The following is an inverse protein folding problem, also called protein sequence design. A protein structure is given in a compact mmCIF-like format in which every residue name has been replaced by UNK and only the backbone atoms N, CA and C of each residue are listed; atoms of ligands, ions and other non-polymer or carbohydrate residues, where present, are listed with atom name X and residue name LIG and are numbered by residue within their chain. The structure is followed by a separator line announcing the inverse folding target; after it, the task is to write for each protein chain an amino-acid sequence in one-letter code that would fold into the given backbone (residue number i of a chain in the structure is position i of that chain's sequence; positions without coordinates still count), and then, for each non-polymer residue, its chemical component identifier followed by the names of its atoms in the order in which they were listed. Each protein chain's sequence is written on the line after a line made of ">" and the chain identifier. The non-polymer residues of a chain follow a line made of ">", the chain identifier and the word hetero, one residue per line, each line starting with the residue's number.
data_IF_340314025962
#
_entry.id   IF_340314025962
#
_cell.length_a   1.000
_cell.length_b   1.000
_cell.length_c   1.000
_cell.angle_alpha   90.00
_cell.angle_beta   90.00
_cell.angle_gamma   90.00
#
_symmetry.space_group_name_H-M   'P 1'
#
loop_
_entity.id
_entity.type
_entity.pdbx_description
1 polymer ?
#
# COMPACT_ATOMS: atom_id res chain seq x y z
N UNK A 1 42.48 15.91 -28.69
CA UNK A 1 42.68 14.95 -28.12
C UNK A 1 41.83 13.89 -27.80
N UNK A 2 41.83 12.85 -28.43
CA UNK A 2 40.63 11.09 -28.22
C UNK A 2 40.71 10.63 -27.33
N UNK A 3 39.82 10.06 -26.11
CA UNK A 3 39.87 10.04 -25.09
C UNK A 3 40.15 8.47 -24.88
N UNK A 4 41.14 8.17 -24.08
CA UNK A 4 41.11 6.20 -24.43
C UNK A 4 39.93 5.71 -24.48
N UNK A 5 39.51 4.56 -25.36
CA UNK A 5 38.45 3.77 -24.80
C UNK A 5 38.27 3.40 -23.46
N UNK A 6 37.35 3.09 -22.89
CA UNK A 6 36.59 2.58 -21.84
C UNK A 6 37.13 0.86 -21.84
N UNK A 7 37.57 0.47 -20.48
CA UNK A 7 38.24 -1.55 -20.70
C UNK A 7 37.28 -2.51 -20.93
N UNK A 8 37.38 -3.21 -21.47
CA UNK A 8 36.78 -4.82 -21.72
C UNK A 8 36.25 -4.39 -19.74
N UNK A 9 36.94 -4.89 -18.76
CA UNK A 9 36.56 -4.82 -18.03
C UNK A 9 35.15 -3.43 -17.18
N UNK A 10 35.07 -2.82 -17.59
CA UNK A 10 34.28 -1.63 -17.59
C UNK A 10 33.05 -1.97 -18.66
N UNK A 11 32.72 -2.95 -19.47
CA UNK A 11 31.58 -2.82 -20.29
C UNK A 11 31.10 -3.98 -19.40
N UNK A 12 32.04 -5.37 -19.13
CA UNK A 12 31.57 -6.32 -18.30
C UNK A 12 30.94 -5.81 -17.14
N UNK A 13 31.43 -5.09 -16.15
CA UNK A 13 30.99 -4.30 -15.13
C UNK A 13 29.15 -3.65 -15.64
N UNK A 14 29.20 -3.01 -16.65
CA UNK A 14 28.16 -2.22 -16.72
C UNK A 14 26.99 -3.59 -16.82
N UNK A 15 27.20 -4.54 -18.27
CA UNK A 15 26.61 -5.76 -18.64
C UNK A 15 26.06 -6.48 -17.42
N UNK A 16 26.82 -6.56 -16.02
CA UNK A 16 26.37 -7.60 -14.84
C UNK A 16 25.60 -6.80 -14.71
N UNK A 17 25.47 -5.70 -13.84
CA UNK A 17 25.23 -4.87 -13.51
C UNK A 17 23.62 -4.35 -13.76
N UNK A 18 23.48 -4.18 -15.12
CA UNK A 18 22.33 -3.81 -16.22
C UNK A 18 21.48 -5.51 -16.08
N UNK A 19 22.27 -7.12 -15.54
CA UNK A 19 21.30 -7.87 -15.77
C UNK A 19 20.97 -7.82 -14.23
N UNK A 20 21.50 -7.60 -13.46
CA UNK A 20 21.12 -7.94 -12.03
C UNK A 20 19.62 -7.01 -11.76
N UNK A 21 19.78 -5.79 -12.28
CA UNK A 21 18.83 -4.69 -12.27
C UNK A 21 17.70 -5.40 -12.70
N UNK A 22 17.75 -6.06 -14.13
CA UNK A 22 16.91 -6.82 -15.09
C UNK A 22 15.92 -7.81 -14.16
N UNK A 23 16.94 -8.73 -13.39
CA UNK A 23 16.04 -9.53 -12.96
C UNK A 23 15.46 -8.93 -10.91
N UNK A 24 16.25 -7.69 -10.19
CA UNK A 24 15.66 -7.22 -9.65
C UNK A 24 14.11 -6.92 -10.10
N UNK A 25 14.21 -6.02 -10.97
CA UNK A 25 13.08 -5.10 -11.71
C UNK A 25 11.73 -6.32 -11.89
N UNK A 26 11.98 -8.00 -12.24
CA UNK A 26 11.52 -8.69 -12.62
C UNK A 26 10.86 -8.93 -11.41
N UNK A 27 11.75 -9.55 -10.47
CA UNK A 27 11.45 -9.70 -8.62
C UNK A 27 10.14 -9.03 -8.50
N UNK A 28 10.53 -7.87 -8.41
CA UNK A 28 9.80 -6.60 -7.97
C UNK A 28 8.54 -6.24 -8.82
N UNK A 29 8.26 -6.36 -9.86
CA UNK A 29 7.48 -6.26 -10.93
C UNK A 29 6.31 -7.28 -10.66
N UNK A 30 7.34 -8.61 -10.37
CA UNK A 30 5.87 -9.80 -10.27
C UNK A 30 5.54 -10.29 -9.03
N UNK A 31 5.70 -9.38 -8.05
CA UNK A 31 5.54 -9.32 -6.14
C UNK A 31 4.52 -8.36 -6.47
N UNK A 32 4.75 -7.03 -7.41
CA UNK A 32 3.25 -5.84 -7.46
C UNK A 32 2.30 -7.09 -8.19
N UNK A 33 2.72 -7.12 -9.21
CA UNK A 33 1.30 -7.92 -9.70
C UNK A 33 0.83 -9.09 -8.80
N UNK A 34 1.32 -9.98 -8.52
CA UNK A 34 0.65 -10.89 -7.36
C UNK A 34 0.08 -10.33 -6.09
N UNK A 35 0.67 -9.52 -5.20
CA UNK A 35 0.41 -8.81 -4.12
C UNK A 35 0.22 -7.69 -3.91
N UNK A 36 0.48 -7.33 -5.53
CA UNK A 36 -0.16 -5.24 -5.19
C UNK A 36 1.05 -5.04 -4.13
N UNK A 37 0.47 -3.44 -3.84
CA UNK A 37 0.92 -2.88 -2.96
C UNK A 37 1.61 -3.00 -1.39
N UNK A 38 0.73 -4.29 -1.25
CA UNK A 38 1.05 -5.16 -0.01
C UNK A 38 2.67 -5.16 0.04
N UNK A 39 3.10 -5.39 -0.94
CA UNK A 39 4.61 -6.02 -0.66
C UNK A 39 5.36 -5.33 0.01
N UNK A 40 4.97 -3.70 0.36
CA UNK A 40 5.33 -2.76 1.59
C UNK A 40 5.34 -2.75 2.77
N UNK A 41 4.64 -3.65 2.70
CA UNK A 41 4.24 -4.53 4.26
C UNK A 41 4.89 -5.96 5.04
N UNK A 42 5.60 -6.20 4.05
CA UNK A 42 6.56 -7.47 3.58
C UNK A 42 7.79 -7.39 4.79
N UNK A 43 8.03 -7.76 5.99
CA UNK A 43 9.20 -7.85 6.76
C UNK A 43 10.57 -7.74 5.67
N UNK A 44 10.58 -8.59 4.49
CA UNK A 44 12.04 -8.36 4.06
C UNK A 44 12.01 -6.79 3.10
N UNK A 45 10.68 -6.01 3.00
CA UNK A 45 10.65 -5.17 2.17
C UNK A 45 12.18 -4.28 2.18
N UNK A 46 12.16 -3.50 3.41
CA UNK A 46 13.07 -2.61 3.69
C UNK A 46 14.47 -3.06 2.92
N UNK A 47 15.05 -4.22 3.33
CA UNK A 47 16.54 -4.66 3.11
C UNK A 47 16.42 -4.91 1.56
N UNK A 48 15.16 -5.48 1.20
CA UNK A 48 15.19 -5.76 0.04
C UNK A 48 15.15 -4.08 -0.97
N UNK A 49 14.72 -2.96 -0.47
CA UNK A 49 14.66 -1.95 -1.24
C UNK A 49 16.17 -0.97 -1.19
N UNK A 50 16.83 -1.73 0.23
CA UNK A 50 18.00 -1.39 0.07
C UNK A 50 18.84 -1.84 -0.89
N UNK A 51 19.35 -3.00 -1.09
CA UNK A 51 19.86 -4.20 -2.62
C UNK A 51 19.59 -3.12 -3.95
N UNK A 52 18.05 -2.79 -3.97
CA UNK A 52 17.83 -1.98 -5.34
C UNK A 52 18.56 -0.68 -5.28
N UNK A 53 18.55 0.32 -4.45
CA UNK A 53 19.31 1.46 -4.74
C UNK A 53 20.56 1.26 -4.78
N UNK A 54 21.13 0.23 -3.86
CA UNK A 54 22.69 0.52 -3.93
C UNK A 54 22.73 -0.67 -5.31
N UNK A 55 22.28 -1.20 -6.26
CA UNK A 55 22.41 -1.73 -7.63
C UNK A 55 22.19 -0.46 -8.74
N UNK A 56 20.84 0.19 -8.39
CA UNK A 56 20.59 1.39 -9.32
C UNK A 56 21.54 2.70 -9.21
N UNK A 57 22.67 2.65 -7.90
CA UNK A 57 23.70 3.43 -7.88
C UNK A 57 24.92 2.97 -8.61
N UNK A 58 24.93 1.44 -8.52
CA UNK A 58 25.95 0.96 -9.24
C UNK A 58 25.90 1.17 -10.90
N UNK A 59 25.03 0.61 -11.41
CA UNK A 59 24.23 0.81 -12.52
C UNK A 59 24.29 1.63 -13.56
N UNK A 60 23.67 2.62 -12.68
CA UNK A 60 23.16 4.46 -13.34
C UNK A 60 24.75 5.66 -13.21
N UNK A 61 25.90 4.72 -12.20
CA UNK A 61 27.20 6.11 -11.85
C UNK A 61 28.07 5.29 -13.37
N UNK A 62 27.51 4.25 -13.78
CA UNK A 62 28.48 3.31 -14.60
C UNK A 62 28.06 4.21 -15.89
N UNK A 63 26.70 3.82 -16.04
CA UNK A 63 26.17 4.75 -17.29
C UNK A 63 26.05 6.04 -17.51
N UNK A 64 26.25 6.91 -16.56
CA UNK A 64 26.89 8.24 -16.14
C UNK A 64 28.35 8.94 -17.00
N UNK A 65 29.30 7.50 -16.52
CA UNK A 65 30.84 7.69 -16.86
C UNK A 65 30.50 7.29 -18.68
N UNK A 66 30.24 6.23 -19.14
CA UNK A 66 30.06 6.35 -20.42
C UNK A 66 29.33 7.17 -21.09
N UNK A 67 28.18 7.70 -20.57
CA UNK A 67 27.87 8.58 -21.15
C UNK A 67 28.56 10.29 -21.51
N UNK A 68 29.09 10.23 -20.26
CA UNK A 68 30.04 11.50 -20.05
C UNK A 68 31.35 11.28 -21.24
N UNK A 69 31.79 9.77 -21.17
CA UNK A 69 33.00 9.57 -21.48
C UNK A 69 33.09 9.86 -23.18
N UNK A 70 31.71 9.51 -23.69
CA UNK A 70 31.33 9.80 -25.47
C UNK A 70 30.48 10.98 -25.62
N UNK A 71 31.10 12.08 -24.65
CA UNK A 71 30.59 12.97 -24.97
C UNK A 71 29.03 13.48 -25.11
N UNK A 72 28.42 12.11 -24.34
CA UNK A 72 26.57 12.52 -24.45
C UNK A 72 25.98 13.22 -23.29
N UNK A 73 26.45 14.62 -23.05
CA UNK A 73 26.82 15.51 -22.14
C UNK A 73 24.91 15.42 -21.32
N UNK A 74 24.20 15.95 -22.34
CA UNK A 74 22.68 15.93 -21.68
C UNK A 74 22.06 14.57 -21.23
N UNK A 75 21.90 13.71 -22.36
CA UNK A 75 22.11 12.46 -21.99
C UNK A 75 22.40 12.03 -19.95
N UNK A 76 23.84 12.36 -19.77
CA UNK A 76 24.59 12.07 -18.49
C UNK A 76 23.86 12.87 -17.78
N UNK A 77 23.56 14.22 -17.62
CA UNK A 77 22.99 15.09 -16.71
C UNK A 77 21.90 14.25 -16.35
N UNK A 78 20.65 13.91 -17.94
CA UNK A 78 19.15 13.84 -17.83
C UNK A 78 19.25 12.58 -17.06
N UNK A 79 20.78 11.03 -17.09
CA UNK A 79 20.22 10.51 -16.32
C UNK A 79 20.94 10.31 -14.50
N UNK A 80 21.45 11.51 -14.77
CA UNK A 80 22.03 11.68 -13.08
C UNK A 80 20.52 12.38 -12.41
N UNK A 81 19.58 13.11 -13.13
CA UNK A 81 18.64 13.82 -12.54
C UNK A 81 17.75 12.64 -12.21
N UNK A 82 17.40 11.83 -13.22
CA UNK A 82 16.50 11.16 -12.69
C UNK A 82 16.87 9.68 -11.80
N UNK A 83 18.56 9.69 -11.24
CA UNK A 83 18.69 8.75 -10.46
C UNK A 83 18.35 9.50 -9.11
N UNK A 84 18.62 10.86 -9.15
CA UNK A 84 18.42 11.39 -7.71
C UNK A 84 17.29 11.50 -7.53
N UNK A 85 16.38 11.63 -8.17
CA UNK A 85 14.76 11.72 -7.88
C UNK A 85 14.30 10.22 -7.55
N UNK A 86 14.68 8.90 -8.58
CA UNK A 86 14.41 7.89 -7.87
C UNK A 86 14.99 7.19 -6.27
N UNK A 87 16.05 8.21 -6.04
CA UNK A 87 17.18 8.08 -4.96
C UNK A 87 15.72 8.76 -3.59
N UNK A 88 15.32 10.15 -4.13
CA UNK A 88 14.82 10.75 -3.11
C UNK A 88 13.52 10.27 -2.97
N UNK A 89 12.76 9.41 -3.79
CA UNK A 89 11.56 8.96 -4.13
C UNK A 89 11.38 7.65 -2.69
N UNK A 90 12.24 6.97 -2.74
CA UNK A 90 12.44 5.72 -2.46
C UNK A 90 13.04 6.30 -0.79
N UNK A 91 13.77 7.29 -0.24
CA UNK A 91 14.12 7.57 1.01
C UNK A 91 12.68 7.76 1.50
N UNK A 92 12.07 8.59 0.90
CA UNK A 92 10.56 9.20 1.09
C UNK A 92 9.77 7.89 1.65
N UNK A 93 10.02 6.91 1.00
CA UNK A 93 9.06 5.49 1.20
C UNK A 93 9.79 4.72 2.33
N UNK A 94 11.01 4.66 2.57
CA UNK A 94 11.82 3.98 3.62
C UNK A 94 11.98 5.02 4.73
N UNK A 95 12.03 6.19 4.94
CA UNK A 95 11.90 7.01 6.43
C UNK A 95 10.65 7.47 6.65
N UNK A 96 10.42 6.96 8.04
CA UNK A 96 9.13 6.80 8.95
C UNK A 96 8.69 8.70 8.56
N UNK A 97 9.24 9.24 8.87
CA UNK A 97 9.05 10.66 9.22
C UNK A 97 8.58 11.49 7.74
N UNK A 98 9.07 11.06 6.51
CA UNK A 98 9.56 11.24 5.68
C UNK A 98 7.89 10.66 4.66
N UNK A 99 6.79 9.56 5.49
CA UNK A 99 6.41 9.18 4.89
C UNK A 99 4.72 9.79 4.51
N UNK A 100 4.61 10.67 5.87
CA UNK A 100 3.62 11.29 6.15
C UNK A 100 3.57 12.73 4.53
N UNK A 101 4.61 12.95 4.64
CA UNK A 101 4.88 14.30 3.84
C UNK A 101 4.85 13.28 1.98
N UNK A 102 5.23 12.09 2.09
CA UNK A 102 5.39 11.36 0.86
C UNK A 102 3.73 11.10 0.29
N UNK A 103 2.76 10.63 1.26
CA UNK A 103 1.49 10.80 1.54
C UNK A 103 0.90 12.17 0.74
N UNK A 104 0.65 13.07 1.69
CA UNK A 104 0.47 14.32 1.32
C UNK A 104 0.95 14.89 -0.05
N UNK A 105 2.34 14.58 -0.46
CA UNK A 105 2.58 15.39 -1.78
C UNK A 105 2.78 13.96 -3.21
N UNK A 106 2.19 12.77 -2.57
CA UNK A 106 1.91 11.35 -3.46
C UNK A 106 1.89 12.33 -5.08
N UNK A 107 1.34 12.95 -5.11
CA UNK A 107 1.21 13.40 -6.64
C UNK A 107 2.33 14.25 -7.28
N UNK A 108 2.88 14.93 -6.50
CA UNK A 108 4.03 15.93 -6.66
C UNK A 108 5.13 14.95 -7.22
N UNK A 109 5.42 14.20 -6.32
CA UNK A 109 6.25 12.96 -6.05
C UNK A 109 6.77 12.03 -7.40
N UNK A 110 5.41 11.62 -7.76
CA UNK A 110 4.89 10.67 -8.77
C UNK A 110 5.03 11.53 -10.16
N UNK A 111 4.41 12.87 -10.32
CA UNK A 111 4.88 13.57 -11.84
C UNK A 111 6.29 13.78 -11.60
N UNK A 112 6.79 14.27 -10.78
CA UNK A 112 8.49 14.34 -10.96
C UNK A 112 9.00 13.19 -11.49
N UNK A 113 8.82 12.13 -11.00
CA UNK A 113 9.30 10.83 -11.12
C UNK A 113 8.90 10.28 -12.34
N UNK A 114 7.94 10.70 -12.99
CA UNK A 114 7.70 10.02 -14.60
C UNK A 114 8.55 11.46 -15.50
N UNK A 115 8.44 12.19 -14.72
CA UNK A 115 8.88 13.70 -15.79
C UNK A 115 10.05 13.68 -16.23
N UNK A 116 11.04 13.36 -14.85
CA UNK A 116 12.53 12.88 -15.27
C UNK A 116 12.92 11.45 -15.67
N UNK A 117 11.93 10.68 -15.69
CA UNK A 117 11.98 9.57 -16.51
C UNK A 117 12.02 9.52 -18.21
N UNK A 118 11.10 10.38 -18.55
CA UNK A 118 10.60 11.00 -19.69
C UNK A 118 11.46 11.72 -20.20
N UNK A 119 12.23 13.00 -19.97
CA UNK A 119 13.80 13.42 -19.96
C UNK A 119 14.41 12.90 -20.15
N UNK A 120 14.76 11.83 -19.60
CA UNK A 120 16.07 10.67 -19.70
C UNK A 120 15.47 10.23 -21.07
N UNK A 121 14.30 9.50 -21.05
CA UNK A 121 14.26 8.71 -22.41
C UNK A 121 14.72 9.81 -23.83
N UNK A 122 13.69 10.92 -23.37
CA UNK A 122 13.89 11.96 -24.93
C UNK A 122 15.48 12.39 -25.01
N UNK A 123 16.16 12.40 -23.82
CA UNK A 123 17.94 12.83 -23.97
C UNK A 123 18.85 11.85 -24.85
N UNK A 124 18.41 10.12 -24.56
CA UNK A 124 18.76 9.33 -25.89
C UNK A 124 17.99 9.24 -26.85
N UNK A 125 16.97 9.75 -27.42
CA UNK A 125 16.07 9.68 -28.61
C UNK A 125 16.68 10.90 -29.72
N UNK A 126 16.75 12.20 -28.83
CA UNK A 126 16.89 13.36 -29.76
C UNK A 126 18.54 14.03 -29.43
N UNK A 127 19.26 13.50 -28.66
CA UNK A 127 20.75 14.26 -28.78
C UNK A 127 21.84 12.78 -29.62
N UNK A 128 23.27 13.40 -29.84
CA UNK A 128 24.12 12.51 -30.31
C UNK A 128 23.85 10.87 -29.39
N UNK A 129 23.10 11.00 -28.48
CA UNK A 129 23.53 9.02 -28.02
C UNK A 129 22.69 8.39 -28.95
N UNK A 130 21.25 9.46 -29.20
CA UNK A 130 20.72 8.49 -30.06
C UNK A 130 21.21 7.88 -31.26
N UNK A 131 22.30 8.62 -31.64
CA UNK A 131 22.78 8.20 -32.86
C UNK A 131 23.02 6.27 -32.81
N UNK A 132 23.33 5.75 -31.42
CA UNK A 132 23.27 4.26 -31.27
C UNK A 132 21.99 4.11 -31.12
N UNK A 133 21.61 3.16 -32.38
CA UNK A 133 20.74 2.21 -32.37
C UNK A 133 19.84 1.73 -31.12
N UNK A 134 20.65 1.34 -30.38
CA UNK A 134 19.69 0.51 -28.97
C UNK A 134 19.87 1.59 -27.90
N UNK A 135 20.65 2.47 -28.26
CA UNK A 135 20.30 3.63 -26.89
C UNK A 135 19.25 4.49 -27.37
N UNK A 136 18.74 4.68 -28.68
CA UNK A 136 17.62 5.24 -29.17
C UNK A 136 16.21 4.27 -28.64
N UNK A 137 16.26 3.42 -28.90
CA UNK A 137 15.64 1.64 -28.63
C UNK A 137 15.28 2.07 -27.63
N UNK A 138 16.53 2.00 -26.43
CA UNK A 138 16.47 2.09 -24.91
C UNK A 138 15.16 3.48 -24.49
N UNK A 139 15.92 4.95 -24.78
CA UNK A 139 15.03 6.05 -25.08
C UNK A 139 13.25 6.05 -25.41
N UNK A 140 13.08 5.56 -26.86
CA UNK A 140 11.91 5.38 -26.89
C UNK A 140 10.95 4.29 -25.91
N UNK A 141 11.18 3.02 -25.39
CA UNK A 141 10.32 2.74 -24.65
C UNK A 141 10.42 3.17 -22.97
N UNK A 142 11.57 3.74 -22.74
CA UNK A 142 11.52 4.61 -21.47
C UNK A 142 10.27 5.32 -22.00
N UNK A 143 9.96 6.27 -22.34
CA UNK A 143 9.75 7.46 -22.69
C UNK A 143 8.08 6.80 -22.85
N UNK A 144 7.86 5.44 -23.91
CA UNK A 144 6.03 4.75 -23.65
C UNK A 144 6.04 4.49 -22.75
N UNK A 145 6.99 3.50 -21.84
CA UNK A 145 6.46 3.18 -20.42
C UNK A 145 5.72 4.05 -19.67
N UNK A 146 7.08 5.24 -19.43
CA UNK A 146 6.52 6.79 -18.52
C UNK A 146 5.51 7.10 -19.20
N UNK A 147 5.11 7.52 -19.92
CA UNK A 147 3.79 8.36 -20.48
C UNK A 147 2.35 7.28 -20.18
N UNK A 148 2.64 5.79 -19.98
CA UNK A 148 1.70 4.89 -20.16
C UNK A 148 1.08 4.89 -18.53
N UNK A 149 2.40 4.94 -17.69
CA UNK A 149 2.41 4.56 -15.97
C UNK A 149 1.65 6.32 -15.65
N UNK A 150 2.22 7.60 -16.30
CA UNK A 150 1.74 8.55 -15.91
C UNK A 150 -0.24 8.99 -16.14
N UNK A 151 -0.51 8.35 -17.20
CA UNK A 151 -2.01 8.40 -17.77
C UNK A 151 -2.24 7.64 -16.76
N UNK A 152 -2.20 6.32 -16.46
CA UNK A 152 -2.69 5.95 -15.96
C UNK A 152 -2.79 6.05 -14.68
N UNK A 153 -1.88 6.45 -13.90
CA UNK A 153 -1.76 7.27 -12.68
C UNK A 153 -2.84 8.38 -12.48
N UNK A 154 -2.94 9.21 -13.61
CA UNK A 154 -3.94 10.21 -13.72
C UNK A 154 -5.27 9.85 -14.06
N UNK A 155 -5.15 9.18 -14.30
CA UNK A 155 -6.82 8.10 -14.70
C UNK A 155 -7.33 7.55 -13.43
N UNK A 156 -6.42 6.91 -12.34
CA UNK A 156 -6.52 6.42 -10.81
C UNK A 156 -7.21 7.24 -10.25
N UNK A 157 -6.70 8.74 -10.12
CA UNK A 157 -7.44 9.79 -9.50
C UNK A 157 -8.32 10.27 -10.28
N UNK A 158 -8.67 10.27 -10.79
CA UNK A 158 -9.78 11.09 -12.00
C UNK A 158 -10.87 9.93 -11.92
N UNK A 159 -10.45 8.49 -11.81
CA UNK A 159 -11.70 7.30 -11.27
C UNK A 159 -12.63 7.67 -10.30
N UNK A 160 -14.12 7.18 -10.37
CA UNK A 160 -14.58 7.21 -9.37
C UNK A 160 -14.77 5.91 -8.62
N UNK A 161 -15.74 5.24 -8.56
CA UNK A 161 -16.11 3.94 -7.44
C UNK A 161 -14.84 3.16 -7.96
N UNK A 162 -14.95 1.98 -6.77
CA UNK A 162 -13.74 0.77 -7.20
C UNK A 162 -13.17 0.17 -7.71
N UNK A 163 -14.29 -0.23 -8.62
CA UNK A 163 -14.17 -1.46 -9.81
C UNK A 163 -13.08 -0.75 -11.21
N UNK A 164 -13.11 0.61 -11.47
CA UNK A 164 -12.73 1.27 -12.15
C UNK A 164 -10.96 1.43 -11.95
N UNK A 165 -10.70 1.90 -10.67
CA UNK A 165 -9.86 2.25 -9.64
C UNK A 165 -9.27 1.12 -9.91
N UNK A 166 -9.79 -0.37 -9.37
CA UNK A 166 -9.02 -1.60 -9.46
C UNK A 166 -8.61 -1.68 -11.01
N UNK A 167 -9.03 -1.80 -12.23
CA UNK A 167 -8.28 -1.97 -13.16
C UNK A 167 -7.53 -1.32 -13.60
N UNK A 168 -7.28 -0.09 -13.24
CA UNK A 168 -6.37 1.21 -13.23
C UNK A 168 -5.09 0.82 -12.80
N UNK A 169 -5.07 0.11 -11.61
CA UNK A 169 -3.98 -0.13 -10.36
C UNK A 169 -3.11 -1.64 -10.99
N UNK A 170 -4.37 -2.63 -11.41
CA UNK A 170 -3.94 -3.78 -12.30
C UNK A 170 -3.64 -3.62 -13.65
N UNK A 171 -3.64 -2.60 -14.53
CA UNK A 171 -3.16 -2.00 -15.73
C UNK A 171 -1.69 -1.29 -15.24
N UNK A 172 -1.42 -1.01 -14.18
CA UNK A 172 -0.28 -0.18 -13.52
C UNK A 172 0.94 -0.96 -13.21
N UNK A 173 0.63 -1.88 -12.81
CA UNK A 173 1.11 -3.25 -12.23
C UNK A 173 1.86 -3.70 -13.60
N UNK A 174 1.10 -4.44 -14.27
CA UNK A 174 1.44 -4.97 -15.59
C UNK A 174 2.08 -4.55 -16.84
N UNK A 175 2.40 -2.93 -16.94
CA UNK A 175 2.83 -1.79 -17.33
C UNK A 175 4.59 -1.48 -17.00
N UNK A 176 4.61 -1.67 -15.63
CA UNK A 176 5.15 -1.92 -14.43
C UNK A 176 6.23 -3.40 -15.26
N UNK A 177 5.66 -4.12 -14.75
CA UNK A 177 5.93 -6.10 -15.10
C UNK A 177 7.01 -5.83 -17.02
N UNK A 178 6.05 -4.75 -17.55
CA UNK A 178 6.79 -4.33 -19.06
C UNK A 178 7.43 -3.95 -19.14
N UNK A 179 7.81 -2.68 -18.42
CA UNK A 179 8.85 -1.57 -17.97
C UNK A 179 9.89 -2.27 -17.80
N UNK A 180 10.26 -3.37 -16.92
CA UNK A 180 11.49 -4.11 -16.50
C UNK A 180 11.95 -4.46 -17.89
N UNK A 181 11.89 -4.82 -19.07
CA UNK A 181 12.70 -5.49 -20.28
C UNK A 181 13.42 -4.12 -20.95
N UNK A 182 13.11 -2.79 -20.07
CA UNK A 182 13.54 -1.56 -20.66
C UNK A 182 15.16 -1.48 -20.61
N UNK A 183 15.88 -2.67 -19.53
CA UNK A 183 16.85 -2.95 -19.35
C UNK A 183 17.77 -3.80 -20.41
N UNK A 184 16.97 -4.37 -21.44
CA UNK A 184 17.37 -5.70 -22.18
C UNK A 184 17.97 -4.88 -23.37
N UNK A 185 17.67 -3.39 -23.86
CA UNK A 185 18.48 -2.41 -24.83
C UNK A 185 19.31 -2.24 -24.59
N UNK A 186 19.84 -1.80 -23.40
CA UNK A 186 21.18 -1.21 -22.89
C UNK A 186 22.29 -2.56 -22.63
N UNK A 187 21.87 -3.82 -22.45
CA UNK A 187 22.44 -5.08 -22.34
C UNK A 187 22.64 -5.14 -23.29
N UNK A 188 22.24 -5.74 -24.58
CA UNK A 188 22.21 -5.34 -26.35
C UNK A 188 23.62 -4.65 -26.17
N UNK A 189 23.03 -3.21 -26.14
CA UNK A 189 23.92 -2.08 -26.47
C UNK A 189 26.05 -2.71 -25.86
N UNK A 190 26.08 -2.81 -24.66
CA UNK A 190 27.15 -2.89 -24.04
C UNK A 190 27.46 -3.85 -24.52
N UNK A 191 26.67 -5.13 -24.75
CA UNK A 191 27.45 -5.97 -25.21
C UNK A 191 28.36 -6.17 -26.73
N UNK A 192 27.42 -5.05 -27.45
CA UNK A 192 27.95 -5.15 -28.89
C UNK A 192 29.38 -4.14 -28.76
N UNK A 193 29.20 -3.03 -27.70
CA UNK A 193 30.51 -2.28 -27.27
C UNK A 193 31.61 -2.94 -27.12
N UNK A 194 31.24 -3.93 -25.94
CA UNK A 194 32.09 -4.75 -25.85
C UNK A 194 32.98 -5.93 -26.75
N UNK A 195 32.13 -6.13 -27.73
CA UNK A 195 32.49 -7.08 -29.05
C UNK A 195 33.38 -6.20 -29.73
N UNK A 196 32.89 -5.02 -29.95
CA UNK A 196 33.90 -4.30 -30.80
C UNK A 196 35.47 -3.59 -30.29
N UNK A 197 35.75 -4.09 -28.97
CA UNK A 197 36.72 -3.98 -27.93
C UNK A 197 37.72 -5.10 -27.82
N UNK A 198 37.29 -6.49 -28.16
CA UNK A 198 37.87 -7.77 -27.99
C UNK A 198 39.00 -7.98 -29.05
N UNK A 199 39.70 -6.98 -29.44
CA UNK A 199 40.87 -6.89 -30.41
C UNK A 199 42.11 -6.63 -29.26
N UNK A 200 41.93 -5.72 -28.03
CA UNK A 200 42.87 -5.70 -27.46
C UNK A 200 43.54 -6.61 -26.36
N UNK A 201 44.43 -7.72 -26.17
CA UNK A 201 44.25 -8.49 -25.22
C UNK A 201 43.88 -8.38 -23.85
N UNK A 202 43.68 -9.90 -22.54
CA UNK A 202 43.17 -9.52 -21.41
C UNK A 202 43.51 -9.21 -20.53
N UNK A 203 43.52 -8.01 -19.70
CA UNK A 203 44.44 -7.44 -18.38
C UNK A 203 43.45 -7.98 -17.40
N UNK A 204 44.48 -8.73 -16.32
CA UNK A 204 43.55 -9.23 -15.18
C UNK A 204 42.28 -8.44 -14.27
N UNK A 205 41.51 -9.38 -14.52
CA UNK A 205 40.14 -8.57 -13.08
C UNK A 205 40.60 -7.82 -11.75
N UNK A 206 40.65 -6.07 -11.76
CA UNK A 206 40.33 -5.56 -10.52
C UNK A 206 39.71 -6.64 -9.52
N UNK A 207 39.91 -6.35 -8.47
CA UNK A 207 39.79 -7.04 -6.92
C UNK A 207 38.30 -6.51 -6.58
N UNK A 208 38.30 -5.09 -6.79
CA UNK A 208 37.27 -4.07 -6.30
C UNK A 208 36.10 -4.37 -7.07
N UNK A 209 36.14 -3.88 -8.63
CA UNK A 209 34.93 -4.91 -9.28
C UNK A 209 34.30 -6.03 -9.29
N UNK A 210 34.93 -7.04 -9.02
CA UNK A 210 35.40 -8.25 -8.34
C UNK A 210 33.90 -8.54 -7.51
N UNK A 211 34.48 -7.54 -6.05
CA UNK A 211 33.82 -7.65 -5.13
C UNK A 211 32.70 -7.34 -4.96
N UNK A 212 32.56 -5.81 -5.75
CA UNK A 212 31.26 -5.19 -5.91
C UNK A 212 30.00 -5.65 -6.64
N UNK A 213 30.53 -6.65 -7.60
CA UNK A 213 29.62 -8.03 -8.53
C UNK A 213 29.17 -9.01 -6.99
N UNK A 214 30.12 -9.64 -6.81
CA UNK A 214 30.01 -10.84 -5.36
C UNK A 214 29.39 -10.51 -4.62
N UNK A 215 28.89 -9.08 -4.03
CA UNK A 215 28.18 -8.42 -2.72
C UNK A 215 27.04 -8.16 -3.73
N UNK A 216 26.92 -7.64 -5.00
CA UNK A 216 25.42 -7.60 -5.47
C UNK A 216 24.64 -9.21 -5.94
N UNK A 217 25.37 -10.00 -6.52
CA UNK A 217 25.08 -11.55 -6.60
C UNK A 217 24.87 -12.02 -5.44
N UNK A 218 25.44 -11.98 -4.26
CA UNK A 218 24.91 -12.71 -3.07
C UNK A 218 23.76 -11.94 -2.78
N UNK A 219 23.79 -10.65 -2.22
CA UNK A 219 22.59 -9.83 -2.05
C UNK A 219 21.37 -10.51 -2.31
N UNK A 220 21.56 -10.63 -4.05
CA UNK A 220 20.38 -10.75 -4.86
C UNK A 220 19.90 -12.24 -4.36
N UNK A 221 20.54 -12.94 -4.27
CA UNK A 221 20.75 -14.64 -3.98
C UNK A 221 19.67 -14.40 -2.51
N UNK A 222 20.36 -13.71 -1.59
CA UNK A 222 19.67 -13.75 -0.53
C UNK A 222 18.78 -12.87 0.09
N UNK A 223 18.42 -11.91 -0.22
CA UNK A 223 17.56 -11.10 -0.17
C UNK A 223 16.40 -11.43 -1.07
N UNK A 224 16.76 -11.17 -2.67
CA UNK A 224 15.87 -11.56 -3.51
C UNK A 224 14.61 -13.29 -3.51
N UNK A 225 15.07 -14.28 -2.93
CA UNK A 225 15.03 -15.16 -2.21
C UNK A 225 13.87 -14.80 -1.25
N UNK A 226 14.47 -14.47 -0.30
CA UNK A 226 14.12 -13.65 1.14
C UNK A 226 12.65 -13.53 0.90
N UNK A 227 12.44 -11.88 -0.29
CA UNK A 227 11.16 -10.85 -0.64
C UNK A 227 10.20 -11.75 -1.72
N UNK A 228 11.46 -12.95 -2.34
CA UNK A 228 10.16 -13.67 -3.22
C UNK A 228 9.23 -14.76 -2.68
N UNK A 229 10.30 -15.50 -1.65
CA UNK A 229 8.98 -16.63 -0.54
C UNK A 229 8.07 -15.72 0.23
N UNK A 230 8.27 -14.34 0.72
CA UNK A 230 7.45 -13.88 1.53
C UNK A 230 6.07 -13.33 0.41
N UNK A 231 6.51 -12.83 -0.85
CA UNK A 231 5.74 -12.28 -1.73
C UNK A 231 4.69 -13.71 -2.03
N UNK A 232 5.54 -14.56 -2.42
CA UNK A 232 5.08 -15.81 -2.51
C UNK A 232 3.57 -16.60 -1.48
N UNK A 233 4.20 -16.63 -0.42
CA UNK A 233 3.57 -16.60 0.81
C UNK A 233 1.98 -15.77 0.97
N UNK A 234 2.47 -14.72 0.80
CA UNK A 234 0.97 -13.80 0.91
C UNK A 234 0.05 -13.40 -0.03
N UNK A 235 0.30 -14.66 -1.28
CA UNK A 235 -0.43 -14.35 -2.45
C UNK A 235 -1.43 -16.00 -2.15
N UNK A 236 -0.91 -16.57 -0.96
CA UNK A 236 -1.64 -17.87 -0.58
C UNK A 236 -2.82 -17.95 -0.77
N UNK A 237 -3.91 -18.70 -0.96
CA UNK A 237 -4.95 -19.06 -0.06
C UNK A 237 -5.27 -19.09 1.43
N UNK A 238 -5.55 -18.40 2.15
CA UNK A 238 -5.87 -17.82 3.23
C UNK A 238 -6.59 -19.50 3.75
N UNK A 239 -5.77 -20.13 4.89
CA UNK A 239 -6.33 -21.14 5.62
C UNK A 239 -6.72 -20.84 6.62
N UNK A 240 -7.60 -20.80 7.09
CA UNK A 240 -8.23 -21.12 8.46
C UNK A 240 -7.88 -22.26 9.36
N UNK A 241 -7.66 -21.31 10.85
CA UNK A 241 -7.31 -21.96 12.01
C UNK A 241 -8.69 -22.78 12.71
N UNK A 242 -8.11 -23.32 13.47
CA UNK A 242 -9.36 -24.62 14.12
C UNK A 242 -10.76 -23.60 14.73
N UNK A 243 -9.84 -22.77 15.40
CA UNK A 243 -10.78 -21.39 16.09
C UNK A 243 -11.47 -20.43 15.36
N UNK A 244 -10.74 -20.25 14.36
CA UNK A 244 -11.48 -19.12 13.14
C UNK A 244 -12.83 -20.30 12.48
N UNK A 245 -12.23 -21.19 12.16
CA UNK A 245 -13.81 -22.57 11.61
C UNK A 245 -14.76 -22.80 12.82
N UNK A 246 -13.84 -22.63 14.40
CA UNK A 246 -15.44 -22.64 15.18
C UNK A 246 -16.36 -21.67 15.65
N UNK A 247 -15.31 -20.04 15.59
CA UNK A 247 -15.93 -19.07 15.25
C UNK A 247 -17.31 -18.68 14.11
N UNK A 248 -16.67 -19.26 12.75
CA UNK A 248 -17.41 -19.17 11.50
C UNK A 248 -18.77 -19.45 11.79
N UNK A 249 -18.83 -20.63 12.31
CA UNK A 249 -20.36 -21.57 12.79
C UNK A 249 -21.35 -21.35 13.25
N UNK A 250 -21.03 -19.97 14.54
CA UNK A 250 -21.76 -19.00 14.90
C UNK A 250 -22.17 -18.06 14.52
N UNK A 251 -21.78 -17.83 13.14
CA UNK A 251 -22.26 -16.64 12.22
C UNK A 251 -22.74 -16.78 11.35
N UNK A 252 -23.59 -16.06 10.58
CA UNK A 252 -24.49 -16.51 9.58
C UNK A 252 -23.45 -15.76 8.41
N UNK A 253 -23.38 -16.82 6.90
CA UNK A 253 -22.18 -15.87 6.20
C UNK A 253 -22.91 -15.72 4.94
N UNK A 254 -22.95 -14.42 4.33
CA UNK A 254 -23.72 -13.64 3.69
C UNK A 254 -23.09 -12.80 2.77
N UNK A 255 -23.36 -12.73 1.45
CA UNK A 255 -23.04 -11.86 0.11
C UNK A 255 -24.05 -10.71 -0.12
N UNK A 256 -23.79 -9.61 -0.20
CA UNK A 256 -24.42 -8.72 -0.60
C UNK A 256 -23.98 -8.36 -1.90
N UNK A 257 -25.38 -8.77 -3.04
CA UNK A 257 -24.67 -8.19 -4.35
C UNK A 257 -25.85 -6.86 -4.75
N UNK A 258 -24.85 -5.67 -5.32
CA UNK A 258 -25.67 -4.72 -5.77
C UNK A 258 -26.14 -4.00 -7.20
N UNK A 259 -26.57 -3.87 -7.32
CA UNK A 259 -27.51 -3.54 -9.07
C UNK A 259 -26.05 -3.19 -9.82
N UNK A 260 -25.08 -3.16 -9.64
CA UNK A 260 -23.60 -3.13 -10.85
C UNK A 260 -23.26 -4.82 -10.78
N UNK A 261 -23.44 -5.85 -9.84
CA UNK A 261 -22.97 -6.90 -9.49
C UNK A 261 -21.72 -6.85 -8.55
N UNK A 262 -21.37 -6.06 -7.57
CA UNK A 262 -20.01 -5.46 -6.71
C UNK A 262 -20.60 -6.56 -5.52
N UNK A 263 -19.84 -7.19 -5.00
CA UNK A 263 -20.51 -8.27 -4.06
C UNK A 263 -19.92 -8.07 -2.67
N UNK A 264 -20.16 -7.78 -1.56
CA UNK A 264 -19.66 -7.71 -0.16
C UNK A 264 -19.84 -8.69 0.60
N UNK A 265 -18.64 -9.73 0.40
CA UNK A 265 -18.90 -10.75 1.90
C UNK A 265 -19.32 -10.08 2.95
N UNK A 266 -19.96 -10.99 4.06
CA UNK A 266 -19.92 -10.39 5.46
C UNK A 266 -20.57 -11.12 6.32
N UNK A 267 -20.58 -11.15 7.45
CA UNK A 267 -20.54 -11.92 8.65
C UNK A 267 -22.09 -11.11 9.60
N UNK A 268 -22.89 -12.17 10.29
CA UNK A 268 -23.69 -11.52 10.77
C UNK A 268 -24.00 -12.11 11.67
N UNK A 269 -24.01 -12.19 13.34
CA UNK A 269 -24.24 -12.40 14.44
C UNK A 269 -25.48 -12.02 14.55
N UNK A 270 -26.30 -12.51 15.14
CA UNK A 270 -27.76 -12.05 16.25
C UNK A 270 -27.38 -12.41 17.53
N UNK A 271 -28.36 -11.34 18.20
CA UNK A 271 -27.93 -11.24 19.97
C UNK A 271 -28.56 -12.48 20.33
N UNK A 272 -27.50 -12.57 21.30
CA UNK A 272 -27.74 -14.35 22.09
C UNK A 272 -29.53 -14.24 22.52
N UNK A 273 -29.83 -15.54 22.53
CA UNK A 273 -31.42 -15.53 22.64
C UNK A 273 -32.71 -14.69 21.55
N UNK A 274 -32.16 -14.45 20.83
CA UNK A 274 -32.63 -13.70 19.62
C UNK A 274 -34.38 -13.63 19.87
N UNK A 275 -35.28 -12.48 20.13
CA UNK A 275 -36.55 -12.38 19.93
C UNK A 275 -37.00 -11.44 18.73
N UNK A 276 -37.51 -11.78 17.83
CA UNK A 276 -37.54 -10.91 16.55
C UNK A 276 -38.99 -9.92 17.23
N UNK A 277 -39.53 -9.27 18.26
CA UNK A 277 -40.40 -8.58 18.83
C UNK A 277 -39.54 -7.86 19.47
N UNK A 278 -38.11 -7.58 19.98
CA UNK A 278 -37.64 -7.23 20.54
C UNK A 278 -36.59 -6.10 19.30
N UNK A 279 -36.51 -4.92 19.41
CA UNK A 279 -35.30 -3.99 18.76
C UNK A 279 -33.94 -4.27 19.54
N UNK A 280 -32.82 -4.48 19.24
CA UNK A 280 -31.63 -4.40 19.39
C UNK A 280 -30.56 -3.52 18.69
N UNK A 281 -29.39 -3.42 19.61
CA UNK A 281 -28.60 -2.02 18.50
C UNK A 281 -27.85 -2.62 17.42
N UNK A 282 -27.13 -2.80 16.78
CA UNK A 282 -26.03 -2.63 15.75
C UNK A 282 -24.89 -2.27 15.70
N UNK A 283 -23.98 -3.44 15.97
CA UNK A 283 -22.50 -2.82 15.70
C UNK A 283 -21.95 -3.49 14.75
N UNK A 284 -21.02 -2.42 14.34
CA UNK A 284 -20.23 -2.64 12.88
C UNK A 284 -18.94 -2.78 12.80
N UNK A 285 -18.54 -3.54 12.71
CA UNK A 285 -17.21 -4.15 13.29
C UNK A 285 -16.13 -4.29 12.11
N UNK A 286 -15.57 -3.30 12.16
CA UNK A 286 -14.34 -3.04 10.59
C UNK A 286 -13.09 -3.89 11.25
N UNK A 287 -12.27 -4.62 10.02
CA UNK A 287 -11.24 -5.28 10.70
C UNK A 287 -10.27 -4.28 9.92
N UNK A 288 -8.84 -4.87 10.58
CA UNK A 288 -7.73 -4.49 10.10
C UNK A 288 -7.06 -4.66 8.10
N UNK A 289 -6.49 -4.02 8.01
CA UNK A 289 -5.84 -4.74 6.45
C UNK A 289 -5.52 -5.25 6.24
N UNK A 290 -4.85 -6.56 7.63
CA UNK A 290 -4.15 -7.53 7.56
C UNK A 290 -5.78 -8.82 6.78
N UNK A 291 -6.82 -8.43 7.22
CA UNK A 291 -7.98 -9.37 7.04
C UNK A 291 -9.02 -9.06 5.81
N UNK A 292 -8.50 -8.04 5.05
CA UNK A 292 -8.57 -7.96 3.53
C UNK A 292 -8.48 -9.36 2.58
N UNK A 293 -10.01 -9.87 2.06
CA UNK A 293 -10.33 -11.20 1.35
C UNK A 293 -11.15 -10.94 0.81
N UNK A 294 -11.77 -12.35 0.56
CA UNK A 294 -12.86 -13.05 -0.34
C UNK A 294 -13.63 -13.96 0.26
N UNK A 295 -12.51 -14.54 1.21
CA UNK A 295 -12.87 -16.19 1.83
C UNK A 295 -13.97 -15.40 3.01
N UNK A 296 -14.95 -14.82 3.21
CA UNK A 296 -15.69 -14.46 4.12
C UNK A 296 -15.05 -14.71 6.22
N UNK A 297 -13.80 -14.80 6.27
CA UNK A 297 -13.31 -15.67 6.93
C UNK A 297 -12.70 -14.52 8.32
N UNK A 298 -11.55 -14.52 7.41
CA UNK A 298 -10.12 -13.52 7.87
C UNK A 298 -10.75 -12.67 9.09
N UNK A 299 -12.11 -11.78 8.52
CA UNK A 299 -12.36 -10.61 9.65
C UNK A 299 -12.83 -11.07 10.65
N UNK A 300 -13.20 -12.30 10.97
CA UNK A 300 -13.70 -12.80 12.56
C UNK A 300 -12.39 -13.11 13.44
N UNK A 301 -11.08 -13.29 12.72
CA UNK A 301 -9.91 -12.75 13.55
C UNK A 301 -9.45 -11.69 14.20
N UNK A 302 -9.52 -10.73 13.05
CA UNK A 302 -9.69 -9.37 13.18
C UNK A 302 -9.92 -9.00 14.62
N UNK A 303 -9.17 -8.03 15.47
CA UNK A 303 -9.39 -7.02 16.23
C UNK A 303 -10.45 -6.01 15.83
N UNK A 304 -11.50 -6.06 16.12
CA UNK A 304 -11.93 -5.95 17.69
C UNK A 304 -13.02 -7.63 17.57
N UNK A 305 -13.50 -8.09 16.43
CA UNK A 305 -14.12 -9.55 16.32
C UNK A 305 -14.22 -10.61 17.29
N UNK A 306 -13.15 -11.07 17.40
CA UNK A 306 -13.07 -12.20 18.82
C UNK A 306 -14.02 -11.93 19.81
N UNK A 307 -13.29 -10.45 20.56
CA UNK A 307 -14.20 -10.08 21.82
C UNK A 307 -15.73 -9.99 22.01
N UNK A 308 -16.16 -9.18 20.56
CA UNK A 308 -17.76 -8.76 20.82
C UNK A 308 -18.35 -10.36 20.48
N UNK A 309 -17.21 -11.70 20.12
CA UNK A 309 -18.02 -12.63 20.03
C UNK A 309 -18.59 -13.63 21.22
N UNK A 310 -17.47 -13.16 22.58
CA UNK A 310 -17.17 -13.91 23.81
C UNK A 310 -18.56 -13.84 24.13
N UNK A 311 -18.86 -15.35 24.92
CA UNK A 311 -20.72 -14.89 25.44
C UNK A 311 -20.14 -14.05 26.63
N UNK A 312 -19.71 -13.77 27.53
CA UNK A 312 -19.73 -12.72 28.48
C UNK A 312 -20.02 -11.26 28.09
N UNK A 313 -19.61 -10.80 26.84
CA UNK A 313 -19.73 -9.84 26.05
C UNK A 313 -20.78 -10.03 25.70
N UNK A 314 -21.39 -10.87 24.94
CA UNK A 314 -22.80 -10.86 23.88
C UNK A 314 -24.24 -10.94 25.12
N UNK A 315 -23.78 -11.72 26.19
CA UNK A 315 -24.78 -12.00 27.34
C UNK A 315 -25.07 -10.54 27.78
N UNK A 316 -24.19 -9.77 28.69
CA UNK A 316 -23.98 -8.46 28.62
C UNK A 316 -25.00 -7.41 27.99
N UNK A 317 -24.19 -7.59 26.69
CA UNK A 317 -24.73 -6.89 25.44
C UNK A 317 -24.88 -7.18 24.33
N UNK A 318 -26.64 -7.65 24.33
CA UNK A 318 -27.25 -8.26 23.02
C UNK A 318 -27.50 -7.15 22.18
N UNK A 319 -26.81 -8.23 21.26
CA UNK A 319 -27.05 -6.94 19.86
C UNK A 319 -26.68 -7.56 18.82
N UNK A 320 -27.05 -7.20 17.23
CA UNK A 320 -26.40 -7.26 16.19
C UNK A 320 -24.85 -6.98 16.02
N UNK A 321 -24.08 -8.01 15.91
CA UNK A 321 -22.56 -7.63 15.19
C UNK A 321 -22.99 -8.11 13.68
N UNK A 322 -22.53 -6.82 12.82
CA UNK A 322 -22.32 -6.62 11.19
C UNK A 322 -20.72 -6.56 11.05
N UNK A 323 -20.10 -7.64 10.49
CA UNK A 323 -19.06 -7.91 10.27
C UNK A 323 -18.51 -7.87 8.62
N UNK A 324 -18.51 -6.55 7.83
CA UNK A 324 -18.13 -6.51 6.44
C UNK A 324 -16.66 -7.11 6.40
N UNK A 325 -16.23 -7.48 5.46
CA UNK A 325 -15.06 -7.80 4.61
C UNK A 325 -14.47 -7.46 3.22
N UNK A 326 -13.79 -6.07 3.14
CA UNK A 326 -13.11 -5.36 2.30
C UNK A 326 -12.57 -6.17 1.23
N UNK A 327 -12.53 -6.25 0.03
CA UNK A 327 -11.66 -6.99 -0.78
C UNK A 327 -10.21 -6.16 -0.59
N UNK A 328 -9.24 -7.46 -0.89
CA UNK A 328 -7.67 -6.70 -1.39
C UNK A 328 -7.97 -6.02 -2.05
N UNK A 329 -6.77 -4.47 -2.02
CA UNK A 329 -6.86 -3.37 -2.77
C UNK A 329 -7.56 -2.16 -2.39
N UNK A 330 -8.96 -2.45 -1.17
CA UNK A 330 -9.66 -1.74 -1.11
C UNK A 330 -9.74 -1.29 0.08
N UNK A 331 -9.88 -0.26 1.23
CA UNK A 331 -9.96 -0.19 1.86
C UNK A 331 -11.30 0.12 2.58
N UNK A 332 -12.47 0.28 4.17
CA UNK A 332 -13.36 1.17 4.36
C UNK A 332 -13.11 2.37 4.22
N UNK A 333 -12.41 2.99 3.47
CA UNK A 333 -12.28 4.82 3.63
C UNK A 333 -11.84 4.80 2.30
N UNK A 334 -11.71 5.97 1.70
CA UNK A 334 -10.95 6.50 0.56
C UNK A 334 -9.61 7.47 0.90
N UNK A 335 -9.30 7.31 2.17
CA UNK A 335 -8.18 7.73 2.59
C UNK A 335 -6.72 7.58 2.11
N UNK A 336 -6.18 8.33 1.64
CA UNK A 336 -5.36 8.11 1.18
C UNK A 336 -5.35 8.10 -0.70
N UNK A 337 -6.35 8.22 -1.13
CA UNK A 337 -6.67 7.98 -2.56
C UNK A 337 -6.80 6.36 -2.84
N UNK A 338 -6.71 5.58 -1.68
CA UNK A 338 -7.35 4.11 -1.90
C UNK A 338 -8.99 3.98 -2.35
N UNK A 339 -8.98 2.53 -2.81
CA UNK A 339 -10.43 2.38 -3.25
C UNK A 339 -11.18 2.10 -2.21
N UNK A 340 -12.55 2.31 -1.90
CA UNK A 340 -13.35 2.42 -0.95
C UNK A 340 -14.86 1.18 -1.06
N UNK A 341 -14.84 0.87 0.10
CA UNK A 341 -16.24 0.02 0.00
C UNK A 341 -17.21 0.19 0.93
N UNK A 342 -17.18 1.30 0.97
CA UNK A 342 -18.03 1.76 2.09
C UNK A 342 -19.21 2.08 1.30
N UNK A 343 -19.97 2.45 0.23
CA UNK A 343 -20.49 2.74 -0.59
C UNK A 343 -21.48 1.27 -0.34
N UNK A 344 -20.60 0.11 -0.68
CA UNK A 344 -21.23 -1.51 -0.65
C UNK A 344 -22.23 -1.24 0.99
N UNK A 345 -21.04 -0.77 2.14
CA UNK A 345 -20.93 -1.52 3.30
C UNK A 345 -22.38 -0.66 3.80
N UNK A 346 -22.80 0.82 3.45
CA UNK A 346 -23.59 1.38 4.00
C UNK A 346 -25.35 0.79 3.23
N UNK A 347 -25.52 0.48 1.81
CA UNK A 347 -26.03 -0.39 1.03
C UNK A 347 -26.80 -1.28 2.29
N UNK A 348 -25.82 -2.25 2.50
CA UNK A 348 -25.81 -3.22 2.71
C UNK A 348 -26.72 -3.26 4.14
N UNK A 349 -25.72 -2.30 5.23
CA UNK A 349 -26.88 -1.44 6.49
C UNK A 349 -28.03 -1.17 6.13
N UNK A 350 -28.17 -0.98 4.99
CA UNK A 350 -29.68 -0.28 5.18
C UNK A 350 -30.69 -1.19 4.49
N UNK A 351 -30.15 -2.17 3.80
CA UNK A 351 -31.11 -3.47 3.81
C UNK A 351 -31.12 -4.44 5.29
N UNK A 352 -30.04 -4.43 6.20
CA UNK A 352 -30.26 -5.06 7.35
C UNK A 352 -31.40 -4.24 8.43
N UNK A 353 -31.38 -2.71 8.11
CA UNK A 353 -32.20 -2.25 8.85
C UNK A 353 -33.45 -2.01 8.49
N UNK A 354 -33.65 -2.77 6.97
CA UNK A 354 -35.41 -2.76 6.53
C UNK A 354 -35.63 -4.60 6.94
N UNK A 355 -35.30 -5.30 7.55
CA UNK A 355 -35.14 -6.52 7.63
C UNK A 355 -35.35 -7.36 8.68
N UNK A 356 -34.35 -6.37 9.80
CA UNK A 356 -34.38 -6.83 11.19
C UNK A 356 -34.43 -5.62 12.20
N UNK A 357 -34.95 -6.29 13.25
CA UNK A 357 -35.42 -5.00 14.23
C UNK A 357 -34.26 -4.37 15.09
N UNK A 358 -33.53 -3.78 14.17
CA UNK A 358 -32.66 -3.14 14.53
C UNK A 358 -32.98 -1.38 15.44
N UNK A 359 -32.29 -1.33 16.27
CA UNK A 359 -32.66 0.15 17.02
C UNK A 359 -31.84 1.03 16.58
N UNK A 360 -32.27 1.98 15.55
CA UNK A 360 -31.79 3.10 15.07
C UNK A 360 -30.97 3.64 15.67
N UNK A 361 -31.59 4.44 17.11
CA UNK A 361 -31.01 5.17 17.74
C UNK A 361 -29.75 4.62 18.22
N UNK A 362 -29.02 3.27 17.97
CA UNK A 362 -28.32 2.58 18.98
C UNK A 362 -27.45 1.61 18.01
N UNK A 363 -27.07 2.88 16.86
CA UNK A 363 -25.98 1.62 15.24
C UNK A 363 -24.89 2.45 15.84
N UNK A 364 -23.45 2.01 16.14
CA UNK A 364 -22.22 1.66 17.00
C UNK A 364 -21.06 1.76 15.75
N UNK A 365 -19.72 2.23 15.37
CA UNK A 365 -19.01 1.67 14.88
C UNK A 365 -17.77 1.75 14.97
N UNK A 366 -17.09 0.19 15.12
CA UNK A 366 -16.01 0.38 15.78
C UNK A 366 -14.38 -0.16 14.96
N UNK A 367 -13.50 -0.07 14.71
CA UNK A 367 -12.57 -0.78 14.21
C UNK A 367 -10.96 -0.27 14.21
N UNK A 368 -10.07 -1.35 13.79
CA UNK A 368 -8.33 -1.24 14.29
C UNK A 368 -7.74 -1.20 12.88
N UNK A 369 -6.75 -0.20 12.87
CA UNK A 369 -5.98 0.02 11.76
C UNK A 369 -6.81 0.72 10.57
N UNK A 370 -6.41 -0.10 9.28
CA UNK A 370 -7.74 -0.31 7.95
C UNK A 370 -9.38 0.05 8.66
N UNK A 371 -9.56 -1.01 9.74
CA UNK A 371 -11.40 -0.35 10.25
C UNK A 371 -11.55 0.68 11.08
N UNK A 372 -10.16 1.41 12.00
CA UNK A 372 -10.11 2.33 12.40
C UNK A 372 -10.35 3.61 11.73
N UNK A 373 -9.68 3.33 10.31
CA UNK A 373 -9.78 4.68 9.52
C UNK A 373 -11.16 4.90 8.72
N UNK A 374 -11.91 3.50 8.59
CA UNK A 374 -13.36 3.05 8.35
C UNK A 374 -14.17 3.98 9.72
N UNK A 375 -13.66 3.97 10.66
CA UNK A 375 -14.82 4.11 11.94
C UNK A 375 -14.76 5.89 11.70
N UNK A 376 -13.38 6.24 11.46
CA UNK A 376 -13.37 7.93 11.75
C UNK A 376 -14.45 8.01 10.00
N UNK A 377 -14.35 7.53 8.86
CA UNK A 377 -14.60 8.15 7.70
C UNK A 377 -16.13 7.88 7.45
N UNK A 378 -16.58 6.76 8.48
CA UNK A 378 -18.06 6.24 8.28
C UNK A 378 -18.69 7.62 9.40
N UNK A 379 -18.80 7.59 10.33
CA UNK A 379 -19.01 8.91 11.43
C UNK A 379 -18.68 10.17 10.70
N UNK A 380 -17.83 10.65 9.71
CA UNK A 380 -17.81 11.56 8.96
C UNK A 380 -18.58 12.29 7.72
N UNK A 381 -19.03 10.48 7.39
CA UNK A 381 -19.93 10.53 6.37
C UNK A 381 -21.64 10.64 6.53
N UNK A 382 -21.71 9.92 7.84
CA UNK A 382 -23.17 9.53 8.32
C UNK A 382 -23.22 9.65 9.91
N UNK A 383 -22.81 11.06 9.77
CA UNK A 383 -23.05 11.80 11.57
C UNK A 383 -24.45 11.13 12.03
N UNK A 384 -25.22 11.32 11.09
CA UNK A 384 -26.55 11.27 12.17
C UNK A 384 -26.88 9.04 12.42
N UNK A 385 -25.97 8.53 11.37
CA UNK A 385 -26.73 7.47 11.90
C UNK A 385 -26.10 6.92 12.89
N UNK A 386 -24.39 7.28 13.30
CA UNK A 386 -23.98 6.57 14.25
C UNK A 386 -24.17 7.29 15.44
N UNK A 387 -24.65 6.68 16.58
CA UNK A 387 -24.86 6.52 18.18
C UNK A 387 -23.98 6.72 19.21
N UNK A 388 -22.56 6.18 18.30
CA UNK A 388 -20.73 6.44 18.59
C UNK A 388 -20.04 5.66 17.83
N UNK A 389 -18.77 6.35 17.53
CA UNK A 389 -17.84 5.46 17.02
C UNK A 389 -16.58 5.15 18.09
N UNK A 390 -15.60 4.37 17.49
CA UNK A 390 -14.62 3.61 18.28
C UNK A 390 -13.62 3.58 17.78
N UNK A 391 -12.78 4.59 16.79
CA UNK A 391 -11.53 4.04 15.82
C UNK A 391 -10.30 4.16 16.62
N UNK A 392 -10.01 3.06 16.13
CA UNK A 392 -8.98 2.44 17.02
C UNK A 392 -6.88 2.26 16.10
N UNK A 393 -6.45 3.12 16.36
CA UNK A 393 -4.91 2.91 14.97
C UNK A 393 -5.36 3.40 13.84
N UNK A 394 -6.56 4.67 13.58
CA UNK A 394 -6.25 5.25 12.59
C UNK A 394 -6.23 6.35 12.17
N UNK A 395 -7.12 6.96 11.06
CA UNK A 395 -6.95 8.53 11.10
C UNK A 395 -8.44 8.88 10.03
N UNK A 396 -8.62 9.95 10.01
CA UNK A 396 -9.90 10.36 9.00
C UNK A 396 -9.27 12.34 8.43
N UNK A 397 -10.29 12.73 7.58
CA UNK A 397 -9.60 13.98 7.29
C UNK A 397 -10.34 15.10 8.36
N UNK A 398 -9.34 15.91 8.76
CA UNK A 398 -9.06 16.92 9.36
C UNK A 398 -10.67 17.69 9.09
N UNK A 399 -11.14 18.43 7.79
CA UNK A 399 -11.59 18.79 6.95
C UNK A 399 -13.63 18.17 7.88
N UNK A 400 -13.29 17.12 8.26
CA UNK A 400 -14.38 16.66 8.46
C UNK A 400 -15.11 16.61 9.96
N UNK A 401 -13.75 16.98 10.74
CA UNK A 401 -14.23 17.37 11.76
C UNK A 401 -15.10 18.15 12.20
N UNK A 402 -16.01 19.33 11.84
CA UNK A 402 -17.22 20.17 12.49
C UNK A 402 -18.14 19.35 12.09
N UNK A 403 -18.02 17.46 11.48
CA UNK A 403 -19.62 16.88 11.33
C UNK A 403 -19.56 16.00 12.69
N UNK A 404 -18.55 15.79 13.21
CA UNK A 404 -18.28 14.87 14.55
C UNK A 404 -18.46 15.24 15.70
N UNK A 405 -18.84 16.72 15.74
CA UNK A 405 -19.27 17.32 17.54
C UNK A 405 -19.97 16.60 18.03
N UNK A 406 -21.96 16.41 17.68
CA UNK A 406 -22.49 15.18 18.05
C UNK A 406 -22.66 13.86 17.75
N UNK A 407 -21.11 13.43 17.65
CA UNK A 407 -20.99 12.30 17.32
C UNK A 407 -20.20 11.71 18.39
N UNK A 408 -20.96 11.18 19.68
CA UNK A 408 -20.16 10.48 20.80
C UNK A 408 -18.39 9.72 20.55
N UNK A 409 -17.40 9.93 20.49
CA UNK A 409 -16.04 9.38 20.08
C UNK A 409 -15.46 8.72 21.36
N UNK A 410 -14.70 7.37 20.81
CA UNK A 410 -13.84 7.82 21.96
C UNK A 410 -12.60 7.51 21.08
N UNK A 411 -11.67 7.23 20.78
CA UNK A 411 -10.62 6.83 19.97
C UNK A 411 -9.00 6.35 20.68
N UNK A 412 -8.53 5.81 19.90
CA UNK A 412 -7.10 4.96 20.66
C UNK A 412 -6.06 4.96 20.06
N UNK A 413 -5.17 5.25 20.21
CA UNK A 413 -3.76 5.37 19.79
C UNK A 413 -2.38 4.63 20.65
N UNK A 414 -1.47 4.14 19.60
CA UNK A 414 -0.07 4.24 20.46
C UNK A 414 0.90 4.97 20.14
N UNK A 415 1.52 6.04 20.66
CA UNK A 415 2.43 7.44 20.53
C UNK A 415 3.36 6.69 19.73
N UNK A 416 4.24 5.73 19.37
CA UNK A 416 5.02 4.71 18.60
C UNK A 416 4.17 4.29 17.83
N UNK A 417 3.28 3.97 17.12
CA UNK A 417 2.33 3.44 16.13
C UNK A 417 3.12 3.72 14.66
N UNK A 418 3.64 2.69 14.45
CA UNK A 418 4.91 2.60 13.14
C UNK A 418 4.20 2.23 11.72
N UNK A 419 2.96 2.43 11.77
CA UNK A 419 1.97 1.64 10.46
C UNK A 419 0.72 2.31 10.44
N UNK A 420 0.41 2.96 11.54
CA UNK A 420 -0.54 4.45 10.88
C UNK A 420 -0.05 5.12 12.30
N UNK A 421 0.79 6.84 11.67
CA UNK A 421 1.56 7.71 12.16
C UNK A 421 0.57 8.14 13.46
N UNK A 422 0.68 8.41 14.73
CA UNK A 422 -0.76 8.63 15.49
C UNK A 422 -1.17 10.15 15.74
N UNK A 423 -0.21 10.91 14.52
CA UNK A 423 -0.71 12.28 13.98
C UNK A 423 -2.21 12.15 13.35
N UNK A 424 -2.49 11.11 12.91
CA UNK A 424 -3.53 11.02 11.90
C UNK A 424 -4.80 10.82 12.99
N UNK A 425 -4.82 10.53 14.47
CA UNK A 425 -5.45 10.97 15.45
C UNK A 425 -5.56 11.87 16.33
N UNK A 426 -4.25 12.49 16.25
CA UNK A 426 -4.45 13.69 16.97
C UNK A 426 -5.48 14.96 16.25
N UNK A 427 -4.73 14.76 14.88
CA UNK A 427 -5.18 15.83 13.69
C UNK A 427 -7.13 16.19 13.60
N UNK A 428 -7.31 14.91 14.11
CA UNK A 428 -8.67 14.36 13.86
C UNK A 428 -9.25 14.86 15.13
N UNK A 429 -8.87 14.77 16.47
CA UNK A 429 -9.02 14.98 17.64
C UNK A 429 -8.88 16.64 17.75
N UNK A 430 -7.78 16.99 17.34
CA UNK A 430 -8.08 18.74 17.33
C UNK A 430 -9.27 19.51 16.70
N UNK A 431 -9.04 18.80 15.43
CA UNK A 431 -10.17 18.86 14.17
C UNK A 431 -11.85 19.41 15.57
N UNK A 432 -12.06 18.26 15.57
CA UNK A 432 -13.65 17.90 16.54
C UNK A 432 -13.54 19.03 17.76
N UNK A 433 -12.48 19.39 18.64
CA UNK A 433 -12.57 20.47 19.66
C UNK A 433 -12.19 21.12 18.86
N UNK A 434 -11.47 22.10 18.01
CA UNK A 434 -11.75 23.02 17.49
C UNK A 434 -13.17 23.59 17.04
N UNK A 435 -13.83 22.84 16.38
CA UNK A 435 -14.97 22.48 16.03
C UNK A 435 -16.07 22.78 17.27
N UNK A 436 -15.83 22.77 18.54
CA UNK A 436 -16.37 22.68 20.22
C UNK A 436 -17.00 21.25 20.21
N UNK A 437 -16.43 20.38 19.22
CA UNK A 437 -16.91 18.84 19.99
C UNK A 437 -16.25 18.45 21.21
N UNK A 438 -16.35 17.03 21.76
CA UNK A 438 -16.11 17.01 23.13
C UNK A 438 -15.47 15.33 22.84
N UNK A 439 -14.56 15.27 22.03
CA UNK A 439 -14.16 13.15 22.21
C UNK A 439 -13.29 13.02 22.79
N UNK A 440 -13.48 11.57 23.29
CA UNK A 440 -12.53 10.88 24.13
C UNK A 440 -11.65 10.38 23.25
N UNK A 441 -10.00 10.78 24.19
CA UNK A 441 -8.95 10.14 23.40
C UNK A 441 -8.30 9.80 24.46
N UNK A 442 -7.60 8.44 23.87
CA UNK A 442 -6.59 7.59 24.70
C UNK A 442 -5.38 7.27 23.97
N UNK A 443 -4.32 7.93 24.47
CA UNK A 443 -2.95 7.34 24.08
C UNK A 443 -2.35 6.73 24.45
N UNK A 444 -1.79 5.84 24.32
CA UNK A 444 -0.30 4.76 25.08
C UNK A 444 1.10 4.93 24.49
N UNK A 445 1.48 6.03 25.57
CA UNK A 445 2.98 6.79 25.07
C UNK A 445 3.76 5.46 24.71
N UNK A 446 4.34 4.66 25.29
CA UNK A 446 4.83 3.57 25.09
C UNK A 446 4.42 2.18 24.14
N UNK A 447 2.96 2.42 23.66
CA UNK A 447 2.90 1.06 22.43
C UNK A 447 2.93 1.43 21.07
N UNK A 448 2.83 0.73 20.12
CA UNK A 448 2.69 0.68 18.66
C UNK A 448 1.43 0.34 18.35
N UNK A 449 1.07 0.31 16.98
CA UNK A 449 0.28 -0.40 16.06
C UNK A 449 -0.98 -1.43 17.18
N UNK A 450 -0.53 -2.80 17.65
CA UNK A 450 -1.05 -3.59 18.46
C UNK A 450 -1.54 -2.89 20.07
N UNK A 451 -2.44 -1.87 20.16
CA UNK A 451 -3.13 -1.65 21.26
C UNK A 451 -4.42 -2.70 21.95
N UNK A 452 -4.65 -3.36 21.06
CA UNK A 452 -5.90 -4.22 21.23
C UNK A 452 -6.36 -4.68 22.56
N UNK A 453 -5.05 -4.80 23.13
CA UNK A 453 -4.88 -5.87 24.80
C UNK A 453 -4.86 -4.46 25.65
N UNK A 454 -4.73 -3.91 25.65
CA UNK A 454 -5.27 -2.44 26.29
C UNK A 454 -6.68 -1.37 26.22
N UNK A 455 -6.86 -1.29 24.69
CA UNK A 455 -7.99 -0.94 24.67
C UNK A 455 -9.49 -2.01 24.98
N UNK A 456 -9.21 -3.34 25.18
CA UNK A 456 -10.40 -4.45 25.21
C UNK A 456 -10.30 -4.21 26.62
N UNK A 457 -9.32 -3.75 27.78
CA UNK A 457 -9.71 -3.18 29.10
C UNK A 457 -9.96 -2.00 29.58
N UNK A 458 -10.50 -1.08 28.61
CA UNK A 458 -10.68 0.06 29.06
C UNK A 458 -12.32 0.00 29.10
N UNK A 459 -12.85 -0.96 28.97
CA UNK A 459 -15.01 -0.64 29.29
C UNK A 459 -15.47 -0.11 28.08
N UNK A 460 -14.76 -0.83 26.76
CA UNK A 460 -15.18 0.07 25.80
C UNK A 460 -16.91 -0.11 25.40
N UNK A 461 -17.12 -1.64 26.04
CA UNK A 461 -18.27 -1.84 26.18
C UNK A 461 -19.58 -0.98 26.52
N UNK A 462 -19.45 -1.09 27.86
CA UNK A 462 -20.19 -0.09 28.78
C UNK A 462 -20.29 1.40 28.61
N UNK A 463 -19.17 2.05 27.94
CA UNK A 463 -19.11 3.25 27.54
C UNK A 463 -19.91 3.64 26.25
N UNK A 464 -19.96 2.22 25.72
CA UNK A 464 -20.70 2.38 23.82
C UNK A 464 -22.05 2.17 24.12
N UNK A 465 -22.60 0.89 24.83
CA UNK A 465 -24.18 0.95 25.08
C UNK A 465 -24.78 1.91 26.07
N UNK A 466 -23.89 3.06 26.46
CA UNK A 466 -24.54 4.21 27.20
C UNK A 466 -24.98 5.52 26.35
N UNK A 467 -24.27 4.90 24.93
CA UNK A 467 -24.97 6.45 23.90
C UNK A 467 -26.14 5.60 23.06
N UNK A 468 -26.68 6.67 22.83
CA UNK A 468 -28.08 6.89 22.01
C UNK A 468 -28.11 7.74 21.07
N UNK A 469 -28.99 8.50 20.32
CA UNK A 469 -29.03 9.52 19.44
C UNK A 469 -31.01 9.92 19.55
#
# INVERSE_FOLDING_TARGET
>A
MTARPLSGEFYSFVIFFLSISFIIALIQSVALVVIGSAMMGLESFDSWMWLVLFVIAATNGALIRYLWHHGYRLSAVACLVSTLVVFFHYTLILHRELRVFYQEHYHAVASVLFGTSILWGLSLIFTRAGEKRWLRLSGIFTVFISILLAGTFILYFQAGEGGTKLLLDKASRWISLFGAFGAVWLIIHFRLENKRLAVAGQAPAQTVPALVKLAAFVGLLFLGFNFSVEAIRYSMPYKPSATELRRSKAMGSYHFVDKSGDVLPYRLLTPLDYDSTRQYPLIVCLHHGGAHGKDNMQQLSADPAPFLMELPTRRKYPAFLFMPQSPKGMGFSGAYGNASVDSLVFRTMRELMGRLPIDRKRIYVLGISGGGYGSWHFASMHPELFAAAIPICGGGDPQYGPQLVDVPIWAFHGARDKLAPVAHSRDMITAIRKAGGHPKYTEYEFAGHGIWDNVSKEGIMEWMFAQHK
#
